data_IF_487407981987
#
_entry.id   IF_487407981987
#
_cell.length_a   1.000
_cell.length_b   1.000
_cell.length_c   1.000
_cell.angle_alpha   90.00
_cell.angle_beta   90.00
_cell.angle_gamma   90.00
#
_symmetry.space_group_name_H-M   'P 1'
#
loop_
_entity.id
_entity.type
_entity.pdbx_description
1 polymer ?
#
# COMPACT_ATOMS: atom_id res chain seq x y z
N UNK A 1 -14.94 -18.27 -24.56
CA UNK A 1 -16.24 -18.34 -24.91
C UNK A 1 -16.69 -16.43 -24.23
N UNK A 2 -15.95 -15.88 -23.74
CA UNK A 2 -16.45 -14.47 -24.30
C UNK A 2 -17.61 -14.31 -23.23
N UNK A 3 -18.18 -14.89 -22.03
CA UNK A 3 -19.33 -14.44 -21.05
C UNK A 3 -19.42 -13.17 -20.64
N UNK A 4 -20.18 -12.53 -20.03
CA UNK A 4 -20.14 -11.73 -18.88
C UNK A 4 -20.12 -12.34 -17.91
N UNK A 5 -19.24 -11.80 -17.04
CA UNK A 5 -18.87 -11.92 -15.47
C UNK A 5 -19.66 -11.37 -14.22
N UNK A 6 -20.71 -11.44 -14.07
CA UNK A 6 -21.91 -10.76 -12.72
C UNK A 6 -20.57 -10.36 -11.92
N UNK A 7 -21.12 -8.99 -10.99
CA UNK A 7 -20.57 -8.97 -9.85
C UNK A 7 -20.54 -10.02 -8.83
N UNK A 8 -21.09 -10.79 -8.01
CA UNK A 8 -20.88 -11.28 -7.45
C UNK A 8 -19.44 -12.87 -7.81
N UNK A 9 -20.37 -13.39 -9.04
CA UNK A 9 -18.89 -13.88 -9.83
C UNK A 9 -17.43 -13.36 -9.76
N UNK A 10 -17.52 -11.87 -10.02
CA UNK A 10 -16.31 -11.27 -10.15
C UNK A 10 -15.44 -11.36 -8.68
N UNK A 11 -16.54 -10.94 -7.58
CA UNK A 11 -16.08 -10.81 -6.48
C UNK A 11 -15.10 -12.22 -5.90
N UNK A 12 -15.92 -13.67 -6.22
CA UNK A 12 -15.45 -14.79 -5.59
C UNK A 12 -13.96 -15.27 -6.55
N UNK A 13 -14.20 -15.10 -7.98
CA UNK A 13 -12.88 -14.85 -8.88
C UNK A 13 -11.89 -14.07 -8.33
N UNK A 14 -11.76 -12.91 -7.49
CA UNK A 14 -10.78 -12.39 -6.99
C UNK A 14 -10.24 -11.18 -8.21
N UNK A 15 -11.62 -11.16 -9.12
CA UNK A 15 -11.63 -10.13 -10.24
C UNK A 15 -11.53 -8.84 -9.67
N UNK A 16 -12.84 -8.47 -8.62
CA UNK A 16 -13.01 -7.31 -7.78
C UNK A 16 -12.60 -7.80 -6.74
N UNK A 17 -12.16 -6.55 -5.18
CA UNK A 17 -12.04 -6.79 -4.15
C UNK A 17 -13.41 -6.28 -3.51
N UNK A 18 -14.43 -5.40 -4.05
CA UNK A 18 -15.34 -4.78 -3.35
C UNK A 18 -16.47 -4.13 -4.41
N UNK A 19 -17.65 -4.76 -4.08
CA UNK A 19 -18.98 -4.53 -4.94
C UNK A 19 -19.47 -3.38 -3.59
N UNK A 20 -20.36 -2.19 -4.56
CA UNK A 20 -21.06 -1.23 -3.92
C UNK A 20 -22.20 -0.82 -5.03
N UNK A 21 -23.01 -0.11 -4.11
CA UNK A 21 -24.21 0.19 -5.25
C UNK A 21 -24.18 0.93 -5.97
N UNK A 22 -25.04 1.16 -6.81
CA UNK A 22 -24.63 1.78 -8.44
C UNK A 22 -24.45 3.24 -8.32
N UNK A 23 -23.68 3.73 -8.87
CA UNK A 23 -23.00 5.26 -8.62
C UNK A 23 -22.15 5.55 -7.32
N UNK A 24 -21.69 4.71 -6.86
CA UNK A 24 -20.91 4.39 -5.67
C UNK A 24 -19.33 4.03 -5.62
N UNK A 25 -18.97 3.50 -6.58
CA UNK A 25 -17.84 2.69 -6.93
C UNK A 25 -16.70 3.49 -7.21
N UNK A 26 -17.02 5.01 -7.78
CA UNK A 26 -15.52 5.95 -7.86
C UNK A 26 -15.77 6.78 -6.28
N UNK A 27 -16.84 6.79 -5.19
CA UNK A 27 -16.66 7.06 -4.30
C UNK A 27 -15.88 6.38 -3.13
N UNK A 28 -16.30 5.46 -3.50
CA UNK A 28 -15.65 3.97 -2.65
C UNK A 28 -14.12 3.56 -2.87
N UNK A 29 -13.57 3.64 -4.37
CA UNK A 29 -12.54 3.94 -5.01
C UNK A 29 -11.55 5.23 -4.71
N UNK A 30 -12.38 6.39 -4.18
CA UNK A 30 -11.35 7.67 -3.80
C UNK A 30 -10.97 7.16 -2.05
N UNK A 31 -11.95 6.63 -1.55
CA UNK A 31 -12.22 6.57 -0.54
C UNK A 31 -10.52 5.52 -0.01
N UNK A 32 -10.72 4.44 -0.72
CA UNK A 32 -9.17 3.32 -0.35
C UNK A 32 -7.75 4.42 -0.83
N UNK A 33 -8.08 5.11 -1.97
CA UNK A 33 -7.03 5.87 -2.83
C UNK A 33 -6.33 7.06 -1.72
N UNK A 34 -7.39 7.63 -0.82
CA UNK A 34 -7.10 8.71 0.63
C UNK A 34 -6.48 7.14 1.67
N UNK A 35 -6.65 5.87 2.22
CA UNK A 35 -6.22 5.52 2.84
C UNK A 35 -4.90 5.38 2.36
N UNK A 36 -4.74 4.69 1.33
CA UNK A 36 -3.35 4.35 0.44
C UNK A 36 -2.26 5.86 0.37
N UNK A 37 -2.86 6.63 0.36
CA UNK A 37 -2.24 8.14 0.36
C UNK A 37 -1.83 8.87 2.10
N UNK A 38 -2.32 8.39 2.78
CA UNK A 38 -2.30 8.79 4.37
C UNK A 38 -1.69 7.46 5.22
N UNK A 39 -0.99 6.80 4.16
CA UNK A 39 -0.28 5.75 4.53
C UNK A 39 1.22 5.43 4.08
N UNK A 40 1.64 4.96 4.81
CA UNK A 40 3.91 4.60 4.65
C UNK A 40 3.93 4.66 2.90
N UNK A 41 4.28 5.30 2.14
CA UNK A 41 3.76 4.91 1.00
C UNK A 41 5.00 4.31 0.32
N UNK A 42 6.26 4.77 0.75
CA UNK A 42 7.54 3.95 0.29
C UNK A 42 7.03 2.22 0.26
N UNK A 43 6.90 2.35 1.80
CA UNK A 43 6.25 0.57 2.45
C UNK A 43 5.49 -0.01 1.12
N UNK A 44 4.53 0.83 1.24
CA UNK A 44 3.04 0.20 0.36
C UNK A 44 3.85 -0.13 -0.93
N UNK A 45 4.79 0.89 -1.78
CA UNK A 45 5.33 0.46 -3.13
C UNK A 45 5.82 -0.75 -3.51
N UNK A 46 6.84 -0.66 -2.18
CA UNK A 46 8.07 -1.90 -1.99
C UNK A 46 7.15 -2.84 -1.87
N UNK A 47 6.76 -3.33 -1.11
CA UNK A 47 5.28 -4.49 -0.81
C UNK A 47 4.63 -4.77 -2.28
N UNK A 48 4.57 -3.75 -2.84
CA UNK A 48 3.16 -4.09 -4.17
C UNK A 48 4.08 -4.49 -5.53
N UNK A 49 5.70 -4.00 -5.31
CA UNK A 49 6.72 -4.41 -6.01
C UNK A 49 6.96 -5.85 -5.81
N UNK A 50 7.06 -6.72 -4.63
CA UNK A 50 7.64 -7.68 -4.52
C UNK A 50 6.46 -8.47 -4.70
N UNK A 51 4.84 -8.31 -4.23
CA UNK A 51 3.92 -8.91 -4.44
C UNK A 51 3.62 -9.35 -6.02
N UNK A 52 3.84 -8.68 -6.79
CA UNK A 52 3.52 -8.91 -8.07
C UNK A 52 5.11 -9.58 -9.12
N UNK A 53 5.93 -9.80 -8.64
CA UNK A 53 6.86 -10.45 -8.72
C UNK A 53 7.49 -11.84 -7.79
N UNK A 54 6.51 -11.86 -6.82
CA UNK A 54 6.44 -12.79 -6.22
C UNK A 54 6.33 -14.45 -6.65
N UNK A 55 6.14 -14.96 -7.64
CA UNK A 55 5.92 -16.34 -8.05
C UNK A 55 7.33 -16.32 -9.14
N UNK A 56 8.52 -15.09 -8.91
CA UNK A 56 9.55 -15.52 -10.44
C UNK A 56 10.50 -16.33 -9.08
N UNK A 57 11.03 -17.49 -9.73
CA UNK A 57 12.23 -17.84 -8.74
C UNK A 57 11.48 -18.26 -7.88
N UNK A 58 12.89 -18.71 -6.71
CA UNK A 58 12.49 -19.58 -5.42
C UNK A 58 12.07 -18.66 -4.15
N UNK A 59 12.07 -19.35 -3.08
CA UNK A 59 11.54 -18.88 -2.04
C UNK A 59 12.89 -17.60 -1.14
N UNK A 60 13.85 -18.61 -1.46
CA UNK A 60 15.32 -17.88 -0.67
C UNK A 60 15.50 -16.96 -1.60
N UNK A 61 14.82 -16.88 -3.06
CA UNK A 61 15.51 -15.69 -3.92
C UNK A 61 14.65 -14.20 -3.49
N UNK A 62 13.33 -14.80 -3.61
CA UNK A 62 12.11 -13.83 -3.03
C UNK A 62 12.30 -12.90 -1.37
N UNK A 63 13.06 -14.24 -0.47
CA UNK A 63 13.48 -13.83 0.93
C UNK A 63 14.41 -12.76 0.90
N UNK A 64 15.37 -12.60 -0.81
CA UNK A 64 16.75 -11.97 -0.75
C UNK A 64 16.35 -10.56 -1.01
N UNK A 65 14.98 -10.62 -1.99
CA UNK A 65 14.50 -9.52 -2.51
C UNK A 65 13.69 -8.64 -1.12
N UNK A 66 13.06 -9.33 -0.80
CA UNK A 66 12.97 -8.76 0.55
C UNK A 66 13.34 -8.06 1.78
N UNK A 67 14.59 -9.02 1.41
CA UNK A 67 15.47 -7.94 2.40
C UNK A 67 16.29 -6.54 2.31
N UNK A 68 16.42 -6.85 0.82
CA UNK A 68 17.01 -5.61 0.21
C UNK A 68 16.62 -4.71 0.18
N UNK A 69 14.75 -4.81 -0.20
CA UNK A 69 13.65 -3.97 0.08
C UNK A 69 13.50 -3.16 1.14
N UNK A 70 13.94 -4.15 2.04
CA UNK A 70 13.44 -3.71 3.57
C UNK A 70 14.59 -2.76 4.35
N UNK A 71 16.18 -3.36 3.72
CA UNK A 71 17.31 -2.30 4.15
C UNK A 71 16.83 -1.09 3.55
N UNK A 72 16.36 -0.41 2.69
CA UNK A 72 15.54 1.05 2.00
C UNK A 72 14.84 1.49 2.81
N UNK A 73 13.27 1.11 2.65
CA UNK A 73 12.47 0.90 3.09
C UNK A 73 12.29 1.59 4.33
N UNK A 74 13.23 0.83 5.55
CA UNK A 74 13.59 1.10 6.92
C UNK A 74 13.71 2.40 6.83
N UNK A 75 15.00 2.50 6.23
CA UNK A 75 15.25 4.72 6.58
C UNK A 75 14.47 5.52 5.98
N UNK A 76 13.32 4.90 5.66
CA UNK A 76 12.36 5.97 4.88
C UNK A 76 11.95 6.95 6.24
N UNK A 77 11.42 8.30 6.28
CA UNK A 77 10.86 9.15 7.56
C UNK A 77 9.46 8.18 7.68
N UNK A 78 9.14 8.37 6.83
CA UNK A 78 7.04 7.40 7.00
C UNK A 78 7.75 6.14 8.19
N UNK A 79 8.76 5.12 7.66
CA UNK A 79 8.94 4.04 8.84
C UNK A 79 9.64 4.55 9.95
N UNK A 80 10.43 5.42 10.53
CA UNK A 80 10.62 6.29 11.96
C UNK A 80 9.42 6.54 12.58
N UNK A 81 8.73 7.54 11.77
CA UNK A 81 7.45 7.99 12.65
C UNK A 81 6.84 6.70 12.62
N UNK A 82 6.31 6.18 12.00
CA UNK A 82 5.68 4.88 12.53
C UNK A 82 5.76 4.09 13.90
N UNK A 83 7.61 4.00 13.83
CA UNK A 83 7.92 3.21 15.04
C UNK A 83 8.01 4.12 16.48
N UNK A 84 8.25 5.59 15.91
CA UNK A 84 8.10 6.66 16.85
C UNK A 84 6.55 6.52 17.39
N UNK A 85 5.65 6.53 16.13
CA UNK A 85 3.95 7.04 16.79
C UNK A 85 3.59 5.49 17.61
N UNK A 86 4.01 4.58 17.28
CA UNK A 86 4.07 3.62 17.86
C UNK A 86 4.27 3.20 19.11
N UNK A 87 5.66 3.85 19.77
CA UNK A 87 5.86 3.68 21.06
C UNK A 87 5.42 4.51 21.67
N UNK A 88 4.83 5.52 21.06
CA UNK A 88 4.06 6.91 21.43
C UNK A 88 2.66 6.68 22.11
N UNK A 89 2.36 5.48 21.39
CA UNK A 89 0.74 4.98 21.37
C UNK A 89 0.09 6.37 20.49
N UNK A 90 0.18 6.80 19.63
CA UNK A 90 -0.66 8.28 18.83
C UNK A 90 -0.74 7.23 17.61
N UNK A 91 -1.29 7.77 17.10
CA UNK A 91 -1.36 7.80 15.49
C UNK A 91 -0.13 8.47 14.92
N UNK A 92 0.33 7.57 13.73
CA UNK A 92 1.61 8.41 12.89
C UNK A 92 0.47 9.37 11.72
N UNK A 93 1.75 9.84 11.82
CA UNK A 93 1.11 11.56 10.45
C UNK A 93 2.30 11.01 9.52
N UNK A 94 1.92 9.89 8.75
CA UNK A 94 2.87 9.21 7.28
C UNK A 94 2.92 11.02 6.73
N UNK A 95 2.13 11.44 6.04
CA UNK A 95 1.86 12.85 5.42
C UNK A 95 2.71 14.01 5.64
N UNK A 96 3.07 14.28 6.79
CA UNK A 96 4.03 15.26 7.51
C UNK A 96 5.34 14.19 7.55
N UNK A 97 5.46 13.28 7.86
CA UNK A 97 6.84 12.31 7.99
C UNK A 97 7.27 12.86 6.38
N UNK A 98 6.27 12.21 5.14
CA UNK A 98 7.35 12.51 4.14
C UNK A 98 7.37 13.71 3.32
N UNK A 99 6.65 14.62 4.17
CA UNK A 99 7.01 16.42 3.01
C UNK A 99 8.15 16.62 4.32
N UNK A 100 8.21 16.40 5.26
CA UNK A 100 9.64 16.70 5.79
C UNK A 100 11.35 16.10 5.56
N UNK A 101 10.85 14.94 4.69
CA UNK A 101 11.80 14.34 4.02
C UNK A 101 12.26 15.43 3.02
N UNK A 102 10.78 15.06 2.14
CA UNK A 102 11.02 16.18 1.11
C UNK A 102 11.61 17.75 1.09
N UNK A 103 12.04 17.71 2.31
CA UNK A 103 12.26 19.10 2.22
C UNK A 103 11.30 20.64 2.05
N UNK A 104 10.05 20.17 2.22
CA UNK A 104 8.79 20.66 1.92
C UNK A 104 8.18 21.01 3.15
N UNK A 105 8.82 22.06 3.92
CA UNK A 105 8.19 22.69 5.25
C UNK A 105 7.71 23.78 4.92
N UNK A 106 6.21 23.77 5.56
CA UNK A 106 4.82 24.83 5.41
C UNK A 106 5.76 26.04 6.11
N UNK A 107 5.32 26.59 5.62
CA UNK A 107 5.54 28.31 6.26
C UNK A 107 4.66 28.87 7.64
#
# INVERSE_FOLDING_TARGET
TGRRVKTEEALRMGIATRATAAGEATAAALELARTLADGPTEAIQATKRLAVIAGEGTIPEALLREREAWKVVRQSATTQEGLEAFTEKRTPDFRAAARRAAGDQPA
#
